data_IF_249870454744
#
_entry.id   IF_249870454744
#
_cell.length_a   1.000
_cell.length_b   1.000
_cell.length_c   1.000
_cell.angle_alpha   90.00
_cell.angle_beta   90.00
_cell.angle_gamma   90.00
#
_symmetry.space_group_name_H-M   'P 1'
#
loop_
_entity.id
_entity.type
_entity.pdbx_description
1 polymer ?
#
# COMPACT_ATOMS: atom_id res chain seq x y z
N UNK A 1 17.13 -7.03 9.63
CA UNK A 1 16.44 -5.79 9.06
C UNK A 1 17.81 -4.84 8.00
N UNK A 2 16.88 -4.00 7.35
CA UNK A 2 17.65 -3.27 6.26
C UNK A 2 17.94 -2.05 6.62
N UNK A 3 19.58 -2.02 6.72
CA UNK A 3 20.13 -0.30 6.53
C UNK A 3 18.94 0.75 6.37
N UNK A 4 18.97 1.69 6.79
CA UNK A 4 18.40 2.93 6.77
C UNK A 4 18.13 3.14 5.76
N UNK A 5 19.80 3.63 5.10
CA UNK A 5 20.59 4.55 4.08
C UNK A 5 19.74 3.57 2.73
N UNK A 6 19.54 1.95 2.72
CA UNK A 6 19.09 1.14 1.62
C UNK A 6 17.79 1.97 1.51
N UNK A 7 16.76 1.68 2.44
CA UNK A 7 15.35 1.68 2.45
C UNK A 7 14.55 3.21 1.97
N UNK A 8 15.65 4.19 2.45
CA UNK A 8 15.48 5.52 2.66
C UNK A 8 14.72 6.29 0.82
N UNK A 9 15.55 5.92 -0.19
CA UNK A 9 14.34 6.20 -1.56
C UNK A 9 13.67 5.10 -1.62
N UNK A 10 13.61 4.04 -1.35
CA UNK A 10 12.44 3.06 -1.48
C UNK A 10 11.53 3.65 -0.86
N UNK A 11 11.39 4.37 0.30
CA UNK A 11 10.03 5.43 1.30
C UNK A 11 9.83 6.32 0.10
N UNK A 12 11.00 7.19 0.13
CA UNK A 12 10.64 8.81 -0.49
C UNK A 12 10.30 8.16 -2.08
N UNK A 13 10.30 7.12 -2.63
CA UNK A 13 9.48 6.71 -3.65
C UNK A 13 7.93 6.95 -3.83
N UNK A 14 6.98 6.80 -2.38
CA UNK A 14 5.98 6.60 -2.02
C UNK A 14 6.06 8.22 -1.53
N UNK A 15 6.30 8.58 -0.51
CA UNK A 15 6.24 9.71 0.20
C UNK A 15 6.55 11.16 -0.57
N UNK A 16 6.86 10.93 -1.39
CA UNK A 16 6.98 11.97 -2.44
C UNK A 16 6.05 12.51 -3.36
N UNK A 17 5.01 11.57 -3.76
CA UNK A 17 4.05 11.61 -4.52
C UNK A 17 2.76 11.59 -3.10
N UNK A 18 2.76 11.83 -1.89
CA UNK A 18 1.94 12.26 -1.16
C UNK A 18 1.74 10.78 -0.25
N UNK A 19 2.30 10.40 -0.39
CA UNK A 19 1.92 8.94 1.13
C UNK A 19 2.47 9.44 2.32
N UNK A 20 1.82 8.86 3.01
CA UNK A 20 2.15 8.94 4.65
C UNK A 20 2.74 7.53 5.16
N UNK A 21 3.60 7.95 5.81
CA UNK A 21 4.57 6.34 6.09
C UNK A 21 3.49 6.30 7.82
N UNK A 22 3.17 4.72 7.92
CA UNK A 22 3.02 4.70 9.15
C UNK A 22 4.05 3.70 9.77
N UNK A 23 4.49 4.38 11.23
CA UNK A 23 5.26 3.29 11.82
C UNK A 23 5.06 2.40 12.95
N UNK A 24 4.26 2.80 13.66
CA UNK A 24 3.72 1.84 14.73
C UNK A 24 2.04 1.47 14.53
N UNK A 25 1.76 0.96 15.54
CA UNK A 25 0.06 0.34 15.71
C UNK A 25 -0.67 0.97 15.26
N UNK A 26 -0.48 2.01 16.48
CA UNK A 26 -1.19 2.83 17.10
C UNK A 26 -1.77 4.29 16.18
N UNK A 27 -0.60 4.91 14.61
CA UNK A 27 -0.94 4.93 14.35
C UNK A 27 -1.82 4.38 13.15
N UNK A 28 -1.75 3.36 12.42
CA UNK A 28 -2.09 2.42 11.33
C UNK A 28 -3.51 1.80 11.90
N UNK A 29 -3.64 1.33 13.34
CA UNK A 29 -5.56 1.16 13.19
C UNK A 29 -5.88 2.57 13.84
N UNK A 30 -5.94 4.02 14.17
CA UNK A 30 -6.37 5.08 14.31
C UNK A 30 -7.06 5.77 12.82
N UNK A 31 -5.52 6.01 12.00
CA UNK A 31 -5.68 6.51 10.74
C UNK A 31 -6.28 5.64 9.98
N UNK A 32 -6.00 4.59 9.49
CA UNK A 32 -6.50 3.59 8.64
C UNK A 32 -8.15 3.36 8.79
N UNK A 33 -8.54 3.14 10.02
CA UNK A 33 -9.93 2.92 10.55
C UNK A 33 -10.89 3.71 10.53
N UNK A 34 -10.19 5.34 10.83
CA UNK A 34 -11.15 6.69 10.53
C UNK A 34 -11.02 7.25 9.18
N UNK A 35 -10.18 6.56 8.39
CA UNK A 35 -10.67 7.05 7.20
C UNK A 35 -11.96 7.15 6.24
N UNK A 36 -12.34 7.86 5.52
CA UNK A 36 -13.39 7.40 4.76
C UNK A 36 -13.19 6.46 3.45
N UNK A 37 -11.73 6.34 2.61
CA UNK A 37 -11.27 5.58 1.74
C UNK A 37 -9.50 5.97 2.07
N UNK A 38 -9.23 4.88 1.63
CA UNK A 38 -7.78 5.00 1.90
C UNK A 38 -6.94 3.84 1.32
N UNK A 39 -5.59 3.90 0.43
CA UNK A 39 -4.99 2.83 0.13
C UNK A 39 -3.95 2.74 0.89
N UNK A 40 -3.44 1.30 0.77
CA UNK A 40 -2.52 1.15 2.00
C UNK A 40 -1.54 0.17 1.23
N UNK A 41 -0.19 0.81 0.79
CA UNK A 41 0.95 0.21 0.04
C UNK A 41 1.65 -0.99 1.66
N UNK A 42 2.01 -1.99 1.30
CA UNK A 42 3.00 -2.75 2.03
C UNK A 42 4.38 -2.66 1.21
N UNK A 43 5.28 -1.72 1.85
CA UNK A 43 6.16 -1.67 0.88
C UNK A 43 7.30 -2.47 1.11
N UNK A 44 8.01 -3.07 0.29
CA UNK A 44 9.62 -3.86 0.53
C UNK A 44 10.75 -3.91 -0.31
N UNK A 45 11.44 -4.34 0.04
CA UNK A 45 12.96 -3.98 -0.63
C UNK A 45 12.79 -5.04 -1.99
N UNK A 46 12.04 -5.89 -2.12
CA UNK A 46 11.74 -6.93 -3.77
C UNK A 46 11.98 -5.73 -4.65
N UNK A 47 12.63 -6.59 -5.41
CA UNK A 47 12.47 -6.37 -7.65
C UNK A 47 10.81 -6.20 -7.58
N UNK A 48 9.73 -6.65 -7.22
CA UNK A 48 8.81 -7.13 -7.22
C UNK A 48 8.33 -5.41 -6.98
N UNK A 49 8.39 -5.01 -5.75
CA UNK A 49 8.02 -3.42 -5.24
C UNK A 49 8.53 -2.37 -5.81
N UNK A 50 9.89 -2.80 -6.77
CA UNK A 50 10.10 -1.36 -6.87
C UNK A 50 10.04 -1.45 -8.76
N UNK A 51 9.91 -2.38 -9.25
CA UNK A 51 9.24 -2.51 -10.90
C UNK A 51 8.15 -2.66 -10.89
N UNK A 52 6.93 -3.13 -9.94
CA UNK A 52 5.34 -3.30 -10.54
C UNK A 52 4.66 -2.23 -9.26
N UNK A 53 4.81 -2.94 -8.08
CA UNK A 53 3.93 -2.40 -7.14
C UNK A 53 3.87 -0.68 -6.92
N UNK A 54 5.17 0.21 -6.80
CA UNK A 54 5.65 1.02 -6.32
C UNK A 54 4.72 2.11 -7.72
N UNK A 55 5.17 1.13 -8.94
CA UNK A 55 5.23 2.06 -10.05
C UNK A 55 3.42 2.27 -10.07
N UNK A 56 3.20 1.26 -10.47
CA UNK A 56 1.70 0.90 -10.34
C UNK A 56 1.02 1.70 -9.27
N UNK A 57 1.05 1.68 -8.05
CA UNK A 57 -0.19 2.56 -7.40
C UNK A 57 0.32 3.98 -7.45
N UNK A 58 1.43 4.60 -7.63
CA UNK A 58 1.90 5.64 -8.20
C UNK A 58 1.13 6.38 -9.08
N UNK A 59 0.56 5.63 -10.47
CA UNK A 59 0.63 5.92 -11.52
C UNK A 59 -1.33 5.83 -11.39
N UNK A 60 -1.72 4.93 -10.50
CA UNK A 60 -3.04 4.88 -10.27
C UNK A 60 -3.46 6.09 -9.71
N UNK A 61 -3.02 6.89 -8.92
CA UNK A 61 -3.35 8.77 -8.74
C UNK A 61 -3.41 9.40 -9.46
N UNK A 62 -3.57 9.11 -10.68
CA UNK A 62 -3.49 9.78 -11.97
C UNK A 62 -5.48 9.70 -12.08
N UNK A 63 -6.16 8.69 -11.47
CA UNK A 63 -7.48 8.53 -11.54
C UNK A 63 -8.21 9.99 -10.88
N UNK A 64 -9.11 10.15 -11.42
CA UNK A 64 -9.98 10.98 -11.37
C UNK A 64 -10.80 10.83 -9.55
N UNK A 65 -11.37 9.92 -9.72
CA UNK A 65 -11.62 9.23 -8.56
C UNK A 65 -10.64 8.32 -7.49
N UNK A 66 -10.08 8.90 -6.50
CA UNK A 66 -8.99 8.16 -5.25
C UNK A 66 -9.12 7.96 -4.66
N UNK A 67 -8.69 6.95 -3.30
CA UNK A 67 -8.75 7.59 -1.99
C UNK A 67 -8.55 8.54 -1.20
N UNK A 68 -8.80 9.30 -0.23
CA UNK A 68 -8.96 10.12 0.56
C UNK A 68 -7.44 10.12 0.97
N UNK A 69 -7.11 9.12 1.35
CA UNK A 69 -5.55 8.63 2.59
C UNK A 69 -4.78 8.38 1.71
N UNK A 70 -3.72 8.37 1.58
CA UNK A 70 -2.38 7.22 1.04
C UNK A 70 -1.62 6.93 2.23
N UNK A 71 -1.48 5.79 2.52
CA UNK A 71 -0.48 5.16 3.45
C UNK A 71 0.15 4.17 2.96
N UNK A 72 1.41 4.20 3.79
CA UNK A 72 2.06 2.77 3.45
C UNK A 72 3.03 2.33 4.75
N UNK A 73 3.20 1.09 4.73
CA UNK A 73 3.72 0.68 5.87
C UNK A 73 5.37 -0.47 5.04
N UNK A 74 6.60 -0.03 5.49
CA UNK A 74 7.38 -1.01 5.05
C UNK A 74 7.79 -2.49 6.04
N UNK A 75 7.63 -3.69 4.99
CA UNK A 75 7.77 -4.82 5.71
C UNK A 75 9.54 -5.12 5.62
N UNK A 76 9.57 -5.94 6.69
CA UNK A 76 11.18 -6.25 7.04
C UNK A 76 11.57 -5.29 8.01
N UNK A 77 11.18 -4.02 8.10
CA UNK A 77 11.35 -2.67 9.03
C UNK A 77 10.85 -2.18 9.79
N UNK A 78 9.80 -2.00 9.40
CA UNK A 78 8.79 -1.37 10.65
C UNK A 78 7.68 -2.76 11.17
N UNK A 79 8.22 -3.43 11.55
CA UNK A 79 7.68 -5.00 11.91
C UNK A 79 6.08 -4.42 12.71
N UNK A 80 5.91 -3.08 13.45
CA UNK A 80 4.31 -3.42 14.43
C UNK A 80 3.64 -2.84 13.80
N UNK A 81 4.12 -1.72 12.58
CA UNK A 81 2.67 -1.16 11.74
C UNK A 81 2.74 -2.08 10.51
N UNK A 82 3.47 -2.68 10.16
CA UNK A 82 3.68 -4.21 9.22
C UNK A 82 2.06 -4.82 9.61
N UNK A 83 2.55 -5.38 10.92
CA UNK A 83 1.93 -6.35 11.67
C UNK A 83 0.56 -5.85 11.88
N UNK A 84 0.16 -4.60 12.26
CA UNK A 84 -0.96 -4.31 12.68
C UNK A 84 -1.65 -3.91 11.10
N UNK A 85 -0.87 -3.65 10.01
CA UNK A 85 -1.60 -3.48 8.88
C UNK A 85 -2.25 -5.02 8.33
N UNK A 86 -1.63 -5.63 8.49
CA UNK A 86 -1.93 -7.18 8.21
C UNK A 86 -3.17 -7.62 8.90
N UNK A 87 -3.46 -7.12 10.19
CA UNK A 87 -4.51 -7.58 10.65
C UNK A 87 -5.71 -6.94 10.17
N UNK A 88 -5.74 -5.88 9.76
CA UNK A 88 -6.50 -5.25 9.01
C UNK A 88 -7.20 -5.91 7.74
N UNK A 89 -6.31 -6.50 6.79
CA UNK A 89 -6.09 -7.29 5.83
C UNK A 89 -6.71 -8.85 6.11
N UNK A 90 -6.68 -9.31 7.07
CA UNK A 90 -7.45 -10.65 7.02
C UNK A 90 -8.73 -10.83 6.31
N UNK A 91 -9.44 -11.83 5.91
CA UNK A 91 -8.74 -13.27 5.71
C UNK A 91 -7.18 -13.32 5.11
N UNK A 92 -7.18 -12.52 3.93
CA UNK A 92 -5.47 -12.51 3.23
C UNK A 92 -4.12 -13.08 4.14
N UNK A 93 -3.65 -14.17 3.77
CA UNK A 93 -1.95 -14.08 4.64
C UNK A 93 -1.55 -12.92 4.00
N UNK A 94 -0.33 -13.21 5.27
CA UNK A 94 0.55 -12.18 4.87
C UNK A 94 1.60 -11.97 3.95
N UNK A 95 1.66 -11.46 2.55
CA UNK A 95 2.60 -11.60 1.47
C UNK A 95 3.05 -9.74 1.27
N UNK A 96 4.19 -9.49 0.84
CA UNK A 96 4.89 -8.47 0.53
C UNK A 96 5.59 -8.37 -0.99
N UNK A 97 5.60 -7.34 -1.69
CA UNK A 97 4.39 -5.97 -1.39
C UNK A 97 3.01 -6.63 -1.94
N UNK A 98 2.06 -5.78 -0.96
CA UNK A 98 1.12 -5.65 -1.36
C UNK A 98 -0.20 -4.44 -1.16
N UNK A 99 -1.15 -4.27 -1.54
CA UNK A 99 -1.94 -3.15 -2.08
C UNK A 99 -3.24 -3.36 -1.78
N UNK A 100 -3.81 -2.74 -0.43
CA UNK A 100 -4.94 -2.58 -0.28
C UNK A 100 -5.86 -1.49 -0.19
N UNK A 101 -7.42 -1.15 -0.39
CA UNK A 101 -8.09 -0.66 -0.74
C UNK A 101 -8.83 -0.48 0.72
N UNK A 102 -9.40 0.43 1.54
CA UNK A 102 -10.08 0.24 2.65
C UNK A 102 -11.33 1.77 2.39
N UNK A 103 -12.77 1.40 2.77
CA UNK A 103 -13.66 2.06 2.76
C UNK A 103 -14.52 1.98 4.05
N UNK A 104 -14.20 3.27 5.01
CA UNK A 104 -15.22 3.29 6.12
C UNK A 104 -14.58 2.59 7.17
N UNK A 105 -12.79 2.11 7.15
CA UNK A 105 -12.09 1.18 7.86
C UNK A 105 -12.52 -0.44 7.51
N UNK A 106 -12.97 -0.68 6.32
CA UNK A 106 -12.91 -2.03 5.91
C UNK A 106 -12.36 -2.14 4.76
N UNK A 107 -11.91 -3.51 4.71
CA UNK A 107 -11.31 -3.89 3.54
C UNK A 107 -12.17 -4.32 2.07
N UNK A 108 -11.84 -3.72 1.28
CA UNK A 108 -13.42 -3.65 0.16
C UNK A 108 -12.45 -4.23 -1.48
N UNK A 109 -10.66 -4.39 -1.17
CA UNK A 109 -10.08 -4.64 -2.64
C UNK A 109 -8.69 -4.92 -1.93
N UNK A 110 -8.06 -6.09 -2.53
CA UNK A 110 -6.43 -6.65 -2.04
C UNK A 110 -6.17 -6.73 -3.21
N UNK A 111 -5.15 -6.61 -3.78
CA UNK A 111 -3.81 -6.87 -4.46
C UNK A 111 -2.76 -7.52 -3.49
N UNK A 112 -2.31 -8.99 -3.83
CA UNK A 112 -1.36 -9.90 -2.99
C UNK A 112 -0.22 -9.78 -3.66
N UNK A 113 0.55 -10.33 -3.25
CA UNK A 113 2.08 -10.40 -3.98
C UNK A 113 2.37 -11.08 -5.20
N UNK A 114 1.00 -12.45 -5.56
CA UNK A 114 0.78 -12.72 -6.48
C UNK A 114 0.09 -12.37 -7.83
N UNK A 115 -0.89 -11.25 -7.46
CA UNK A 115 -1.14 -10.48 -8.02
C UNK A 115 -0.12 -9.21 -8.64
N UNK A 116 0.60 -8.88 -8.35
CA UNK A 116 1.65 -8.13 -8.03
C UNK A 116 2.95 -8.39 -9.00
N UNK A 117 3.56 -9.57 -8.72
CA UNK A 117 4.30 -10.11 -9.15
C UNK A 117 4.18 -10.15 -10.71
N UNK A 118 5.36 -10.64 -11.81
CA UNK A 118 4.93 -10.68 -13.12
C UNK A 118 3.73 -9.73 -14.29
N UNK A 119 3.16 -8.80 -12.55
CA UNK A 119 2.61 -7.41 -13.86
C UNK A 119 3.01 -6.68 -14.01
N UNK A 120 2.66 -5.92 -15.09
CA UNK A 120 3.43 -4.47 -15.19
C UNK A 120 2.60 -3.33 -14.11
N UNK A 121 3.43 -2.27 -14.22
CA UNK A 121 3.12 -1.18 -13.44
C UNK A 121 1.50 -0.60 -13.86
N UNK A 122 1.48 -1.23 -15.37
CA UNK A 122 0.20 -0.58 -16.12
C UNK A 122 -1.23 -1.11 -15.44
N UNK A 123 -0.62 -2.66 -15.81
CA UNK A 123 -1.39 -3.76 -15.68
C UNK A 123 -2.33 -3.37 -13.90
N UNK A 124 -1.52 -3.21 -12.95
CA UNK A 124 -1.61 -2.66 -11.79
C UNK A 124 -2.50 -1.36 -11.23
N UNK A 125 -1.72 -0.37 -12.05
CA UNK A 125 -2.54 0.44 -12.22
C UNK A 125 -3.61 0.76 -12.89
N UNK A 126 -4.26 -0.14 -13.45
CA UNK A 126 -5.93 -0.27 -14.47
C UNK A 126 -6.23 -0.41 -13.03
N UNK A 127 -5.87 -1.84 -12.76
CA UNK A 127 -6.77 -2.62 -11.90
C UNK A 127 -7.48 -1.69 -10.49
N UNK A 128 -6.41 -0.70 -9.86
CA UNK A 128 -6.48 -0.02 -8.63
C UNK A 128 -7.45 1.36 -8.90
N UNK A 129 -7.64 1.74 -10.57
CA UNK A 129 -8.14 2.48 -10.87
C UNK A 129 -9.86 2.28 -11.53
N UNK A 130 -9.54 0.90 -11.47
CA UNK A 130 -11.15 0.41 -11.24
C UNK A 130 -11.91 0.52 -10.26
N UNK A 131 -11.13 -0.10 -9.03
CA UNK A 131 -11.32 -0.09 -7.87
C UNK A 131 -11.74 1.35 -7.38
N UNK A 132 -10.81 2.09 -7.32
CA UNK A 132 -11.19 3.62 -6.69
C UNK A 132 -12.34 3.93 -7.49
N UNK A 133 -13.11 3.77 -9.04
CA UNK A 133 -13.83 3.96 -9.70
C UNK A 133 -15.17 3.73 -8.95
N UNK A 134 -15.08 2.54 -7.98
CA UNK A 134 -16.19 1.54 -7.40
C UNK A 134 -16.22 1.92 -6.13
N UNK A 135 -15.25 2.16 -5.13
CA UNK A 135 -15.26 2.64 -4.03
C UNK A 135 -15.33 3.79 -3.89
N UNK A 136 -14.98 4.74 -4.47
CA UNK A 136 -13.93 6.42 -4.19
C UNK A 136 -14.71 7.01 -4.99
#
# INVERSE_FOLDING_TARGET
MYPAELVKPMREDLTSVGFVELTNSDEVNSLVTNSETAVLIVNSVCGCAAANARPGVKSSLANDKKPNQLFTVFAGVDKEATDAARKLMIPFPPSSPCIAIFKSGELVHMLERHHIEGRSAEIISNNLKQAYDQFC
#
